data_IF_831196396295
#
_entry.id   IF_831196396295
#
_cell.length_a   1.000
_cell.length_b   1.000
_cell.length_c   1.000
_cell.angle_alpha   90.00
_cell.angle_beta   90.00
_cell.angle_gamma   90.00
#
_symmetry.space_group_name_H-M   'P 1'
#
loop_
_entity.id
_entity.type
_entity.pdbx_description
1 polymer ?
#
# COMPACT_ATOMS: atom_id res chain seq x y z
N UNK A 1 -10.01 -2.95 -10.01
CA UNK A 1 -8.79 -2.13 -10.53
C UNK A 1 -7.63 -2.67 -9.19
N UNK A 2 -7.57 -2.53 -8.03
CA UNK A 2 -6.52 -2.55 -6.92
C UNK A 2 -6.46 -4.44 -6.72
N UNK A 3 -7.88 -4.99 -6.65
CA UNK A 3 -8.12 -6.22 -6.64
C UNK A 3 -6.93 -7.22 -7.45
N UNK A 4 -7.18 -6.53 -8.70
CA UNK A 4 -6.97 -7.28 -10.00
C UNK A 4 -5.29 -7.54 -9.31
N UNK A 5 -4.95 -6.29 -9.60
CA UNK A 5 -3.09 -5.82 -9.07
C UNK A 5 -2.79 -6.96 -8.21
N UNK A 6 -3.61 -7.15 -7.14
CA UNK A 6 -3.15 -8.08 -5.86
C UNK A 6 -3.20 -9.35 -6.35
N UNK A 7 -4.62 -9.84 -6.91
CA UNK A 7 -4.36 -11.17 -7.57
C UNK A 7 -3.15 -10.98 -8.20
N UNK A 8 -3.15 -10.70 -9.33
CA UNK A 8 -1.99 -10.73 -10.28
C UNK A 8 -0.75 -11.01 -9.98
N UNK A 9 -0.54 -10.49 -8.92
CA UNK A 9 0.95 -10.82 -7.97
C UNK A 9 1.00 -12.02 -7.22
N UNK A 10 2.53 -12.00 -6.66
CA UNK A 10 2.89 -12.78 -6.30
C UNK A 10 2.82 -12.50 -4.69
N UNK A 11 3.12 -11.46 -3.98
CA UNK A 11 3.11 -11.03 -2.44
C UNK A 11 2.57 -9.41 -2.58
N UNK A 12 2.27 -9.06 -1.48
CA UNK A 12 1.85 -7.97 -1.27
C UNK A 12 2.93 -7.49 -0.26
N UNK A 13 3.45 -5.81 -0.75
CA UNK A 13 4.31 -5.54 0.18
C UNK A 13 3.94 -4.12 0.22
N UNK A 14 4.23 -3.99 1.75
CA UNK A 14 3.30 -2.19 2.53
C UNK A 14 4.18 -1.33 2.94
N UNK A 15 3.75 -0.60 2.24
CA UNK A 15 5.57 0.73 2.67
C UNK A 15 4.36 1.76 2.85
N UNK A 16 5.03 2.12 4.56
CA UNK A 16 4.11 3.40 5.19
C UNK A 16 4.94 3.53 6.30
N UNK A 17 4.72 5.02 6.93
CA UNK A 17 5.20 5.21 8.16
C UNK A 17 4.65 4.48 9.39
N UNK A 18 5.48 4.41 10.54
CA UNK A 18 4.98 3.96 11.73
C UNK A 18 3.74 4.26 12.06
N UNK A 19 3.08 4.99 11.74
CA UNK A 19 1.56 5.53 12.38
C UNK A 19 0.81 4.74 11.43
N UNK A 20 0.93 4.26 10.45
CA UNK A 20 0.02 3.59 9.57
C UNK A 20 -0.28 1.67 10.04
N UNK A 21 0.99 1.64 10.82
CA UNK A 21 0.90 -0.25 11.66
C UNK A 21 -0.16 -0.75 11.86
N UNK A 22 -0.95 0.15 12.44
CA UNK A 22 -2.37 -1.09 12.51
C UNK A 22 -3.22 -1.18 11.77
N UNK A 23 -3.47 -0.15 10.30
CA UNK A 23 -3.78 -0.72 9.16
C UNK A 23 -3.37 -1.83 8.53
N UNK A 24 -1.79 -1.72 8.25
CA UNK A 24 -1.20 -2.65 7.97
C UNK A 24 -0.73 -4.02 8.29
N UNK A 25 -1.45 -4.12 9.96
CA UNK A 25 -1.26 -5.31 10.58
C UNK A 25 -2.80 -6.21 10.15
N UNK A 26 -3.78 -5.33 10.06
CA UNK A 26 -5.19 -5.80 9.51
C UNK A 26 -4.97 -6.70 8.39
N UNK A 27 -4.54 -5.89 7.17
CA UNK A 27 -4.34 -6.69 6.14
C UNK A 27 -3.92 -7.69 6.20
N UNK A 28 -2.22 -7.77 7.26
CA UNK A 28 -1.59 -9.07 6.86
C UNK A 28 -2.16 -10.19 7.41
N UNK A 29 -3.35 -10.39 8.28
CA UNK A 29 -3.78 -10.94 8.77
C UNK A 29 -5.35 -11.51 7.86
N UNK A 30 -6.01 -11.00 7.45
CA UNK A 30 -7.48 -10.65 6.67
C UNK A 30 -6.74 -11.33 5.25
N UNK A 31 -5.57 -11.27 4.51
CA UNK A 31 -5.67 -11.74 3.02
C UNK A 31 -4.19 -13.04 3.86
N UNK A 32 -3.82 -12.89 5.06
CA UNK A 32 -3.11 -14.37 5.04
C UNK A 32 -4.60 -15.30 5.46
N UNK A 33 -5.53 -14.97 5.90
CA UNK A 33 -6.73 -16.23 5.79
C UNK A 33 -7.22 -16.46 4.57
N UNK A 34 -7.28 -15.53 3.41
CA UNK A 34 -7.41 -15.27 1.93
C UNK A 34 -6.16 -16.44 1.22
N UNK A 35 -5.09 -16.81 1.78
CA UNK A 35 -3.71 -17.56 1.14
C UNK A 35 -3.30 -16.37 0.54
N UNK A 36 -2.76 -15.85 1.03
CA UNK A 36 -2.11 -14.06 0.27
C UNK A 36 -1.26 -13.40 1.31
N UNK A 37 0.06 -13.67 1.07
CA UNK A 37 1.27 -13.16 1.61
C UNK A 37 1.60 -11.70 1.43
N UNK A 38 1.48 -10.94 2.93
CA UNK A 38 1.26 -9.94 2.61
C UNK A 38 2.96 -9.28 3.66
N UNK A 39 3.84 -8.62 3.03
CA UNK A 39 4.54 -8.63 3.96
C UNK A 39 4.66 -7.04 4.28
N UNK A 40 5.13 -6.16 5.29
CA UNK A 40 5.57 -5.09 6.05
C UNK A 40 6.96 -5.01 5.33
N UNK A 41 7.39 -3.76 4.60
CA UNK A 41 8.95 -2.71 4.48
C UNK A 41 8.85 -2.09 4.80
N UNK A 42 10.33 -1.94 5.43
CA UNK A 42 11.18 -0.97 6.18
C UNK A 42 10.80 0.32 5.17
N UNK A 43 10.74 1.78 5.89
CA UNK A 43 11.54 3.29 5.27
C UNK A 43 12.81 3.14 5.85
N UNK A 44 13.59 2.34 6.40
CA UNK A 44 14.86 2.73 6.77
C UNK A 44 15.55 2.20 5.82
N UNK A 45 16.66 2.55 4.89
CA UNK A 45 17.41 1.91 4.17
C UNK A 45 18.02 0.58 4.80
N UNK A 46 18.63 0.69 5.95
CA UNK A 46 19.37 -0.29 6.22
C UNK A 46 18.87 -1.75 6.08
N UNK A 47 17.04 -1.75 6.74
CA UNK A 47 16.25 -2.61 6.84
C UNK A 47 15.03 -2.73 5.34
N UNK A 48 15.59 -2.15 4.13
CA UNK A 48 14.47 -2.25 3.13
C UNK A 48 14.89 -2.87 2.53
N UNK A 49 14.24 -3.95 1.70
CA UNK A 49 14.15 -4.93 0.70
C UNK A 49 13.66 -4.98 -0.33
N UNK A 50 14.26 -4.87 -2.09
CA UNK A 50 13.70 -4.30 -3.11
C UNK A 50 12.74 -4.77 -3.30
N UNK A 51 11.46 -4.85 -3.85
CA UNK A 51 10.42 -5.32 -4.14
C UNK A 51 10.51 -5.98 -6.08
N UNK A 52 10.50 -7.04 -5.94
CA UNK A 52 10.29 -7.68 -7.00
C UNK A 52 9.35 -7.42 -8.10
N UNK A 53 9.70 -7.95 -9.26
CA UNK A 53 8.70 -7.50 -10.56
C UNK A 53 7.12 -8.26 -10.21
N UNK A 54 7.01 -9.54 -9.85
CA UNK A 54 5.57 -9.87 -9.61
C UNK A 54 4.92 -9.24 -8.02
N UNK A 55 5.68 -8.76 -7.81
CA UNK A 55 4.93 -7.69 -6.59
C UNK A 55 4.25 -6.82 -6.49
N UNK A 56 3.73 -6.68 -5.90
CA UNK A 56 2.22 -4.88 -5.72
C UNK A 56 2.88 -4.99 -4.44
N UNK A 57 3.29 -3.37 -4.71
CA UNK A 57 3.19 -2.19 -3.52
C UNK A 57 2.17 -2.06 -3.67
N UNK A 58 1.89 -1.31 -1.61
CA UNK A 58 1.33 -0.10 -1.74
C UNK A 58 1.96 0.44 -0.83
N UNK A 59 1.74 1.90 -1.41
CA UNK A 59 2.70 2.88 -0.50
C UNK A 59 1.29 3.50 0.08
N UNK A 60 1.43 3.77 1.53
CA UNK A 60 0.69 4.73 2.12
C UNK A 60 0.69 5.82 2.94
N UNK A 61 0.55 6.76 2.06
CA UNK A 61 1.41 8.41 2.89
C UNK A 61 0.44 9.41 2.08
N UNK A 62 -0.19 10.09 3.46
CA UNK A 62 -0.87 10.98 2.75
C UNK A 62 -0.73 12.18 2.31
N UNK A 63 0.32 12.55 2.05
CA UNK A 63 1.04 13.69 1.24
C UNK A 63 2.33 13.41 0.68
N UNK A 64 2.28 12.04 0.34
CA UNK A 64 3.32 11.43 -0.13
C UNK A 64 4.88 11.88 0.34
N UNK A 65 5.25 12.67 1.32
CA UNK A 65 6.40 12.92 2.01
C UNK A 65 7.66 11.95 2.61
N UNK A 66 7.03 10.67 2.38
CA UNK A 66 7.56 9.48 2.48
C UNK A 66 8.69 9.30 1.51
N UNK A 67 8.32 9.50 0.36
CA UNK A 67 8.84 9.55 -0.95
C UNK A 67 9.39 11.05 -1.41
N UNK A 68 9.47 11.79 -1.12
CA UNK A 68 9.77 13.14 -1.29
C UNK A 68 11.05 13.56 -0.26
N UNK A 69 10.80 12.79 1.19
CA UNK A 69 12.73 12.97 2.37
C UNK A 69 13.47 11.67 1.76
N UNK A 70 12.89 10.91 1.10
CA UNK A 70 13.18 9.60 0.80
C UNK A 70 13.99 9.20 -0.78
N UNK A 71 14.12 10.00 -1.47
CA UNK A 71 14.66 9.76 -3.15
C UNK A 71 14.94 8.49 -3.13
N UNK A 72 15.93 7.91 -2.49
CA UNK A 72 16.35 6.37 -2.51
C UNK A 72 15.37 5.08 -2.57
N UNK A 73 14.60 5.60 -1.53
CA UNK A 73 13.48 4.83 -1.33
C UNK A 73 12.31 4.69 -2.73
N UNK A 74 12.09 5.48 -3.35
CA UNK A 74 11.43 5.77 -4.74
C UNK A 74 12.21 5.06 -5.73
N UNK A 75 13.78 5.16 -5.78
CA UNK A 75 14.20 4.62 -7.13
C UNK A 75 14.23 2.60 -6.87
N UNK A 76 14.38 2.58 -5.54
CA UNK A 76 14.46 0.87 -4.85
C UNK A 76 13.38 0.35 -5.26
N UNK A 77 12.05 1.29 -5.04
CA UNK A 77 10.92 0.38 -5.07
C UNK A 77 10.62 0.44 -6.71
N UNK A 78 11.23 1.24 -7.81
CA UNK A 78 11.03 1.32 -9.07
C UNK A 78 12.17 0.05 -9.68
N UNK A 79 12.84 0.00 -8.77
CA UNK A 79 14.18 -0.61 -9.78
C UNK A 79 13.55 -2.30 -10.36
N UNK A 80 12.64 -2.97 -10.17
CA UNK A 80 12.58 -3.80 -10.97
C UNK A 80 11.48 -3.55 -11.24
N UNK A 81 10.50 -2.64 -11.29
CA UNK A 81 8.99 -2.77 -12.24
C UNK A 81 8.18 -2.93 -11.45
N UNK A 82 7.87 -3.16 -9.99
CA UNK A 82 6.77 -3.58 -9.44
C UNK A 82 5.53 -2.87 -9.75
N UNK A 83 4.33 -3.71 -9.61
CA UNK A 83 3.10 -3.26 -9.50
C UNK A 83 3.16 -2.13 -7.98
N UNK A 84 2.41 -1.20 -8.83
CA UNK A 84 2.13 -0.11 -7.27
C UNK A 84 1.46 0.87 -7.11
N UNK A 85 0.61 0.41 -6.31
CA UNK A 85 -0.43 1.20 -5.77
C UNK A 85 -0.59 2.47 -4.50
N UNK A 86 -0.96 3.50 -4.79
CA UNK A 86 -0.80 4.70 -3.68
C UNK A 86 -2.18 4.89 -2.72
N UNK A 87 -1.60 5.28 -1.83
CA UNK A 87 -3.27 5.37 -1.13
C UNK A 87 -2.63 7.20 -0.24
N UNK A 88 -3.35 8.20 -0.75
CA UNK A 88 -2.89 9.08 -0.11
C UNK A 88 -3.60 10.57 -0.56
N UNK A 89 -3.86 12.08 -0.22
CA UNK A 89 -4.70 13.11 -0.45
C UNK A 89 -4.58 13.39 -1.70
N UNK A 90 -3.38 12.77 -3.23
CA UNK A 90 -3.51 12.88 -4.29
C UNK A 90 -2.42 11.86 -4.39
N UNK A 91 -2.73 11.72 -6.18
CA UNK A 91 -1.67 10.64 -6.89
C UNK A 91 -0.33 11.60 -7.16
N UNK A 92 0.78 11.00 -6.06
CA UNK A 92 2.45 11.70 -6.00
C UNK A 92 3.15 10.47 -6.74
N UNK A 93 2.68 9.46 -7.54
CA UNK A 93 3.36 8.79 -8.00
C UNK A 93 2.68 8.32 -9.67
N UNK A 94 3.32 9.20 -10.98
CA UNK A 94 2.79 8.83 -11.99
C UNK A 94 2.52 7.42 -12.42
N UNK A 95 3.27 6.56 -12.34
CA UNK A 95 3.12 5.18 -12.62
C UNK A 95 2.91 4.14 -11.50
N UNK A 96 1.59 4.63 -10.74
CA UNK A 96 1.00 3.91 -10.01
C UNK A 96 -0.53 4.33 -10.10
N UNK A 97 -1.38 3.37 -9.79
CA UNK A 97 -2.85 3.37 -9.02
C UNK A 97 -3.08 4.03 -8.10
N UNK A 98 -3.44 5.08 -8.04
CA UNK A 98 -4.11 5.99 -7.02
C UNK A 98 -5.21 6.21 -6.56
N UNK A 99 -5.17 5.33 -5.00
CA UNK A 99 -6.36 5.73 -4.20
C UNK A 99 -6.47 6.98 -3.74
N UNK A 100 -7.32 8.08 -3.87
CA UNK A 100 -7.42 9.28 -3.45
C UNK A 100 -8.22 9.64 -1.81
N UNK A 101 -7.51 9.89 -1.15
CA UNK A 101 -8.49 10.38 0.41
C UNK A 101 -8.75 12.18 0.42
N UNK A 102 -10.30 12.46 0.58
CA UNK A 102 -10.63 14.03 0.69
C UNK A 102 -9.36 14.37 1.57
N UNK A 103 -8.86 15.77 1.04
CA UNK A 103 -8.18 16.81 2.30
C UNK A 103 -9.36 17.47 3.09
N UNK A 104 -8.89 18.01 3.84
CA UNK A 104 -9.22 18.56 5.22
C UNK A 104 -10.59 18.14 5.77
N UNK A 105 -10.06 16.65 5.90
CA UNK A 105 -11.04 16.38 6.86
C UNK A 105 -10.05 15.83 8.75
N UNK A 106 -11.36 16.21 9.24
CA UNK A 106 -9.90 16.05 10.86
C UNK A 106 -9.65 14.31 10.52
N UNK A 107 -8.72 14.47 11.79
CA UNK A 107 -8.10 13.03 12.15
C UNK A 107 -9.30 11.91 12.17
N UNK A 108 -10.15 11.93 12.94
CA UNK A 108 -11.12 10.90 13.49
C UNK A 108 -11.54 10.31 12.00
N UNK A 109 -12.53 11.22 11.36
CA UNK A 109 -12.74 11.05 10.05
C UNK A 109 -11.79 10.87 8.99
N UNK A 110 -10.70 10.83 8.77
CA UNK A 110 -9.75 10.61 7.93
C UNK A 110 -9.48 9.37 8.62
N UNK A 111 -9.29 8.89 9.73
CA UNK A 111 -9.15 7.33 9.89
C UNK A 111 -10.49 6.70 9.58
N UNK A 112 -11.39 6.98 9.94
CA UNK A 112 -12.37 6.27 9.62
C UNK A 112 -12.83 5.89 7.85
N UNK A 113 -12.20 6.41 6.66
CA UNK A 113 -12.36 6.54 5.70
C UNK A 113 -11.39 5.81 5.55
N UNK A 114 -9.66 6.11 6.06
CA UNK A 114 -9.12 5.03 5.64
C UNK A 114 -8.81 3.21 6.16
N UNK A 115 -9.84 3.27 7.15
CA UNK A 115 -10.31 2.04 7.51
C UNK A 115 -11.26 1.49 6.38
N UNK A 116 -12.86 2.38 5.98
CA UNK A 116 -13.24 1.86 5.08
C UNK A 116 -12.49 1.48 3.80
N UNK A 117 -11.77 2.18 3.41
CA UNK A 117 -10.82 1.70 2.30
C UNK A 117 -10.14 0.17 2.33
N UNK A 118 -9.41 0.35 3.34
CA UNK A 118 -8.69 -1.31 3.56
C UNK A 118 -9.58 -2.32 3.42
N UNK A 119 -11.07 -1.91 4.29
CA UNK A 119 -12.02 -3.00 4.52
C UNK A 119 -12.84 -3.08 2.85
N UNK A 120 -13.37 -2.22 2.27
CA UNK A 120 -13.45 -2.69 1.02
C UNK A 120 -12.73 -3.41 -0.05
N UNK A 121 -11.26 -3.19 0.00
CA UNK A 121 -10.47 -3.78 -0.62
C UNK A 121 -10.47 -5.13 -0.51
N UNK A 122 -10.29 -5.67 0.58
CA UNK A 122 -10.09 -6.71 1.61
C UNK A 122 -11.52 -8.03 0.94
N UNK A 123 -12.81 -7.08 1.08
CA UNK A 123 -14.23 -7.42 1.00
C UNK A 123 -14.24 -7.68 -0.39
N UNK A 124 -13.74 -7.13 -1.21
CA UNK A 124 -14.26 -7.21 -2.78
C UNK A 124 -13.06 -8.54 -3.36
N UNK A 125 -12.16 -8.37 -3.01
CA UNK A 125 -11.45 -9.63 -3.16
C UNK A 125 -11.73 -10.62 -2.82
N UNK A 126 -12.07 -10.94 -1.70
CA UNK A 126 -13.05 -12.30 -0.81
C UNK A 126 -13.84 -12.62 -1.91
N UNK A 127 -15.01 -11.70 -2.36
CA UNK A 127 -15.90 -11.86 -2.99
C UNK A 127 -15.79 -11.95 -4.33
N UNK A 128 -14.20 -11.56 -4.97
CA UNK A 128 -14.37 -12.01 -6.78
C UNK A 128 -12.70 -12.84 -6.63
N UNK A 129 -12.40 -13.00 -6.08
CA UNK A 129 -11.04 -13.75 -6.21
C UNK A 129 -10.52 -15.04 -5.34
N UNK A 130 -11.31 -15.02 -4.52
CA UNK A 130 -11.78 -16.19 -3.41
C UNK A 130 -12.24 -18.05 -3.83
#
# INVERSE_FOLDING_TARGET
EVCEMIYNSKRIILIGSDEMASYFSRMQIDFYVMGRLVVKNSIYKTNFFTPEKDDCVILLSMEGRIVDLNPWLLDKMKENNPKMITIGHYDYLQDAYGLTIPQGLDEVLENMILDYYIQEITYYYAENYL
#
